data_IF_827108762882
#
_entry.id   IF_827108762882
#
_cell.length_a   1.000
_cell.length_b   1.000
_cell.length_c   1.000
_cell.angle_alpha   90.00
_cell.angle_beta   90.00
_cell.angle_gamma   90.00
#
_symmetry.space_group_name_H-M   'P 1'
#
loop_
_entity.id
_entity.type
_entity.pdbx_description
1 polymer ?
#
# COMPACT_ATOMS: atom_id res chain seq x y z
N UNK A 1 3.19 -0.03 -4.70
CA UNK A 1 2.53 0.11 -3.58
C UNK A 1 1.08 0.80 -3.57
N UNK A 2 -0.06 0.08 -3.79
CA UNK A 2 -1.05 0.93 -4.12
C UNK A 2 -1.88 1.24 -2.57
N UNK A 3 -1.51 2.57 -2.02
CA UNK A 3 -1.91 2.97 -0.87
C UNK A 3 -3.71 2.62 -1.26
N UNK A 4 -4.50 2.21 -0.20
CA UNK A 4 -5.55 2.00 0.32
C UNK A 4 -6.73 3.45 -0.30
N UNK A 5 -6.49 4.46 -0.90
CA UNK A 5 -7.60 5.34 -0.93
C UNK A 5 -9.42 5.31 0.05
N UNK A 6 -9.04 6.34 0.63
CA UNK A 6 -10.64 5.85 0.92
C UNK A 6 -11.06 5.68 -0.23
N UNK A 7 -12.27 4.89 -0.01
CA UNK A 7 -12.94 3.85 -1.09
C UNK A 7 -12.30 2.85 -1.95
N UNK A 8 -11.03 2.20 -1.53
CA UNK A 8 -10.65 1.07 -1.93
C UNK A 8 -12.20 -0.21 -1.56
N UNK A 9 -12.40 -0.90 -2.44
CA UNK A 9 -12.80 -2.10 -2.16
C UNK A 9 -12.18 -3.11 -3.45
N UNK A 10 -12.17 -4.61 -2.91
CA UNK A 10 -11.42 -5.36 -4.38
C UNK A 10 -12.14 -5.40 -5.69
N UNK A 11 -10.89 -5.55 -6.53
CA UNK A 11 -10.78 -5.31 -7.79
C UNK A 11 -12.22 -6.69 -8.45
N UNK A 12 -12.80 -6.21 -9.61
CA UNK A 12 -14.36 -6.76 -9.43
C UNK A 12 -13.84 -8.15 -10.07
N UNK A 13 -13.92 -9.06 -10.11
CA UNK A 13 -14.08 -10.66 -10.33
C UNK A 13 -13.99 -10.92 -11.73
N UNK A 14 -13.19 -11.67 -12.36
CA UNK A 14 -13.87 -12.64 -13.67
C UNK A 14 -15.29 -13.09 -13.92
N UNK A 15 -15.79 -12.15 -14.56
CA UNK A 15 -17.47 -12.74 -14.69
C UNK A 15 -18.15 -11.57 -13.90
N UNK A 16 -17.86 -10.80 -13.16
CA UNK A 16 -18.98 -9.47 -12.51
C UNK A 16 -19.06 -9.59 -10.62
N UNK A 17 -19.96 -9.20 -10.96
CA UNK A 17 -20.22 -9.15 -8.97
C UNK A 17 -21.62 -10.21 -9.30
N UNK A 18 -21.83 -11.14 -8.09
CA UNK A 18 -22.53 -11.62 -8.11
C UNK A 18 -24.33 -10.51 -7.88
N UNK A 19 -25.26 -11.27 -8.93
CA UNK A 19 -26.41 -10.03 -9.04
C UNK A 19 -26.91 -9.40 -8.13
N UNK A 20 -26.51 -10.13 -6.51
CA UNK A 20 -26.92 -9.70 -4.83
C UNK A 20 -26.26 -8.56 -4.71
N UNK A 21 -25.57 -7.88 -5.13
CA UNK A 21 -24.28 -7.42 -4.86
C UNK A 21 -23.79 -5.81 -6.07
N UNK A 22 -24.57 -6.61 -7.27
CA UNK A 22 -24.36 -5.35 -8.37
C UNK A 22 -24.66 -4.14 -8.37
N UNK A 23 -26.20 -3.86 -8.13
CA UNK A 23 -26.87 -3.07 -7.77
C UNK A 23 -25.84 -1.76 -7.25
N UNK A 24 -24.92 -1.99 -5.84
CA UNK A 24 -24.24 -1.33 -5.27
C UNK A 24 -22.59 -1.28 -5.38
N UNK A 25 -22.46 -2.24 -6.34
CA UNK A 25 -20.69 -2.50 -6.14
C UNK A 25 -20.53 -2.17 -7.96
N UNK A 26 -21.24 -2.00 -8.93
CA UNK A 26 -21.25 -1.96 -10.34
C UNK A 26 -21.36 0.15 -9.76
N UNK A 27 -20.09 0.24 -10.16
CA UNK A 27 -20.41 2.22 -10.53
C UNK A 27 -21.30 2.28 -12.02
N UNK A 28 -21.66 3.83 -11.18
CA UNK A 28 -22.96 4.41 -12.35
C UNK A 28 -22.52 4.24 -13.75
N UNK A 29 -23.62 4.27 -14.38
CA UNK A 29 -23.67 3.86 -15.49
C UNK A 29 -23.41 5.14 -16.27
N UNK A 30 -22.85 5.93 -16.07
CA UNK A 30 -22.28 7.28 -17.15
C UNK A 30 -20.56 7.02 -16.91
N UNK A 31 -19.84 5.83 -16.14
CA UNK A 31 -18.10 5.94 -16.73
C UNK A 31 -18.04 6.58 -15.40
N UNK A 32 -18.07 6.92 -14.10
CA UNK A 32 -17.66 7.57 -13.13
C UNK A 32 -17.81 5.82 -12.07
N UNK A 33 -16.41 5.57 -11.73
CA UNK A 33 -16.49 4.41 -10.46
C UNK A 33 -17.16 5.15 -9.35
N UNK A 34 -18.45 4.54 -9.34
CA UNK A 34 -18.77 5.06 -7.56
C UNK A 34 -18.14 4.12 -6.20
N UNK A 35 -17.29 5.06 -5.52
CA UNK A 35 -16.86 4.77 -4.74
C UNK A 35 -18.19 3.71 -3.94
N UNK A 36 -17.29 2.79 -3.64
CA UNK A 36 -18.87 1.76 -2.94
C UNK A 36 -17.93 1.83 -1.64
N UNK A 37 -18.46 1.82 -0.62
CA UNK A 37 -18.63 1.96 0.67
C UNK A 37 -18.48 0.73 1.58
N UNK A 38 -19.49 -0.31 0.91
CA UNK A 38 -20.14 -1.65 1.13
C UNK A 38 -19.17 -2.60 1.88
N UNK A 39 -17.68 -2.53 0.94
CA UNK A 39 -16.53 -3.30 1.21
C UNK A 39 -15.39 -3.02 2.55
N UNK A 40 -15.87 -3.85 3.72
CA UNK A 40 -14.97 -4.25 4.74
C UNK A 40 -13.63 -4.46 4.87
N UNK A 41 -12.78 -3.65 4.83
CA UNK A 41 -11.45 -4.60 4.70
C UNK A 41 -11.20 -5.67 5.90
N UNK A 42 -10.87 -6.66 5.64
CA UNK A 42 -10.10 -7.49 7.00
C UNK A 42 -8.66 -7.62 6.73
N UNK A 43 -7.82 -7.22 7.85
CA UNK A 43 -6.47 -7.47 8.44
C UNK A 43 -5.97 -8.47 8.67
N UNK A 44 -4.86 -8.35 8.48
CA UNK A 44 -3.90 -9.91 8.82
C UNK A 44 -3.52 -9.63 10.93
N UNK A 45 -4.14 -8.49 11.30
CA UNK A 45 -3.71 -8.28 12.39
C UNK A 45 -4.66 -7.25 12.98
N UNK A 46 -4.99 -7.03 14.42
CA UNK A 46 -6.13 -5.87 14.89
C UNK A 46 -5.00 -4.66 14.53
N UNK A 47 -5.86 -3.42 13.77
CA UNK A 47 -6.08 -2.51 13.53
C UNK A 47 -5.58 -1.42 14.54
N UNK A 48 -4.26 -1.19 14.87
CA UNK A 48 -4.03 -0.16 15.63
C UNK A 48 -4.57 0.84 15.35
N UNK A 49 -5.63 1.27 16.27
CA UNK A 49 -6.45 2.92 15.07
C UNK A 49 -6.01 4.42 15.67
N UNK A 50 -4.45 4.08 16.53
CA UNK A 50 -4.05 5.48 16.72
C UNK A 50 -2.28 4.88 17.04
N UNK A 51 -1.42 5.88 16.51
CA UNK A 51 -0.24 5.96 16.55
C UNK A 51 0.31 5.68 17.97
N UNK A 52 1.34 5.10 17.79
CA UNK A 52 2.24 4.83 19.36
C UNK A 52 2.34 6.59 20.14
N UNK A 53 2.71 6.68 21.19
CA UNK A 53 3.29 8.14 21.66
C UNK A 53 4.73 8.17 20.98
N UNK A 54 5.67 7.31 20.38
CA UNK A 54 7.01 7.67 19.89
C UNK A 54 6.72 8.29 18.48
N UNK A 55 5.51 7.48 17.75
CA UNK A 55 5.35 8.23 16.44
C UNK A 55 5.03 9.67 16.82
N UNK A 56 3.78 10.09 17.76
CA UNK A 56 3.27 11.45 17.45
C UNK A 56 4.51 12.44 18.12
N UNK A 57 5.46 11.53 18.80
CA UNK A 57 6.82 12.83 19.34
C UNK A 57 7.46 12.65 18.28
N UNK A 58 7.96 11.55 17.52
CA UNK A 58 8.35 11.89 16.10
C UNK A 58 7.94 13.15 15.18
N UNK A 59 6.48 12.97 14.83
CA UNK A 59 5.67 13.64 14.03
C UNK A 59 5.83 15.31 14.40
N UNK A 60 5.43 15.71 15.83
CA UNK A 60 5.24 16.77 16.45
C UNK A 60 7.25 17.66 16.46
N UNK A 61 7.83 16.99 16.32
CA UNK A 61 9.64 16.77 16.35
C UNK A 61 10.16 17.76 14.75
N UNK A 62 9.04 17.49 13.75
CA UNK A 62 9.42 17.38 12.35
C UNK A 62 10.38 16.14 11.76
N UNK A 63 10.72 15.18 12.72
CA UNK A 63 11.83 14.38 12.57
C UNK A 63 11.17 13.45 11.07
N UNK A 64 11.96 13.57 9.98
CA UNK A 64 11.97 12.76 8.56
C UNK A 64 11.80 11.31 9.14
N UNK A 65 11.30 10.50 8.42
CA UNK A 65 11.29 8.95 7.95
C UNK A 65 12.38 8.41 8.19
N UNK A 66 12.52 7.69 9.47
CA UNK A 66 14.06 6.84 9.01
C UNK A 66 13.92 5.55 7.99
N UNK A 67 14.79 5.68 7.59
CA UNK A 67 15.21 4.42 6.43
C UNK A 67 15.24 2.79 6.87
N UNK A 68 15.23 1.32 6.66
CA UNK A 68 14.92 0.51 7.60
C UNK A 68 16.92 0.14 7.20
N UNK A 69 17.10 -0.36 8.16
CA UNK A 69 18.83 -0.96 8.19
C UNK A 69 18.85 -1.64 7.26
N UNK A 70 18.49 -2.91 6.13
CA UNK A 70 18.67 -3.84 5.59
C UNK A 70 17.22 -3.77 4.38
N UNK A 71 17.42 -4.08 3.14
CA UNK A 71 16.46 -4.81 2.50
C UNK A 71 15.80 -5.70 2.60
N UNK A 72 14.50 -5.96 2.76
CA UNK A 72 13.63 -7.40 3.01
C UNK A 72 14.35 -8.39 1.74
N UNK A 73 13.64 -9.51 1.76
CA UNK A 73 13.76 -10.34 1.00
C UNK A 73 12.81 -10.47 -0.10
N UNK A 74 11.55 -9.72 0.20
CA UNK A 74 10.55 -9.51 -0.68
C UNK A 74 10.70 -7.96 -0.85
N UNK A 75 11.44 -7.64 -0.97
CA UNK A 75 11.54 -6.02 -1.22
C UNK A 75 11.46 -5.51 -3.39
N UNK A 76 10.61 -4.78 -3.60
CA UNK A 76 10.42 -4.22 -4.74
C UNK A 76 11.24 -3.77 -5.27
N UNK A 77 12.34 -3.24 -4.84
CA UNK A 77 13.61 -2.68 -5.58
C UNK A 77 14.83 -4.55 -5.77
N UNK A 78 14.40 -5.60 -5.11
CA UNK A 78 15.42 -6.46 -5.20
C UNK A 78 15.58 -6.94 -6.75
N UNK A 79 16.75 -6.80 -7.19
CA UNK A 79 16.71 -7.76 -8.31
C UNK A 79 15.77 -8.81 -8.46
N UNK A 80 15.20 -9.43 -9.61
CA UNK A 80 14.63 -10.43 -9.46
C UNK A 80 12.92 -10.82 -8.38
N UNK A 81 12.45 -9.10 -7.91
CA UNK A 81 11.29 -9.31 -7.74
C UNK A 81 10.40 -8.81 -8.29
N UNK A 82 8.88 -9.51 -8.62
CA UNK A 82 7.61 -9.03 -9.24
C UNK A 82 7.47 -7.97 -9.91
N UNK A 83 7.81 -7.01 -8.79
CA UNK A 83 7.87 -5.59 -9.70
C UNK A 83 9.28 -5.14 -10.52
N UNK A 84 10.02 -5.33 -10.12
CA UNK A 84 11.08 -5.20 -11.26
C UNK A 84 10.97 -6.39 -12.88
N UNK A 85 10.38 -7.46 -12.47
CA UNK A 85 10.45 -8.51 -13.76
C UNK A 85 9.15 -8.22 -14.66
N UNK A 86 8.56 -7.34 -14.22
CA UNK A 86 7.26 -6.76 -14.82
C UNK A 86 5.94 -7.40 -14.79
N UNK A 87 5.66 -8.79 -14.02
CA UNK A 87 4.55 -9.25 -13.42
C UNK A 87 3.79 -8.59 -13.46
N UNK A 88 2.54 -8.58 -14.31
CA UNK A 88 1.53 -7.29 -14.52
C UNK A 88 0.27 -7.63 -13.61
N UNK A 89 0.36 -8.66 -12.87
CA UNK A 89 -0.01 -8.54 -11.53
C UNK A 89 0.36 -7.48 -10.57
N UNK A 90 1.37 -6.69 -10.83
CA UNK A 90 2.16 -5.58 -10.16
C UNK A 90 1.77 -4.42 -10.92
N UNK A 91 0.89 -3.10 -10.30
CA UNK A 91 0.61 -2.17 -11.44
C UNK A 91 1.86 -1.19 -11.34
N UNK A 92 2.31 -0.54 -12.62
CA UNK A 92 3.57 -0.14 -12.96
C UNK A 92 4.83 -0.26 -12.86
N UNK A 93 5.16 -1.99 -12.87
CA UNK A 93 6.26 -2.81 -12.95
C UNK A 93 7.50 -1.91 -12.79
N UNK A 94 8.86 -2.27 -13.58
CA UNK A 94 9.77 -1.58 -12.84
C UNK A 94 10.31 0.12 -13.93
N UNK A 95 9.34 0.44 -14.40
CA UNK A 95 9.41 1.92 -14.73
C UNK A 95 8.92 2.87 -13.53
N UNK A 96 8.10 2.04 -13.05
CA UNK A 96 7.06 3.13 -11.96
C UNK A 96 7.85 3.18 -10.45
N UNK A 97 8.47 1.88 -10.59
CA UNK A 97 9.19 1.82 -9.41
C UNK A 97 10.86 3.09 -9.77
N UNK A 98 11.35 2.95 -10.68
CA UNK A 98 12.34 4.03 -11.12
C UNK A 98 12.01 5.47 -11.05
N UNK A 99 11.11 5.57 -11.65
CA UNK A 99 10.15 6.79 -11.62
C UNK A 99 10.09 7.56 -9.75
N UNK A 100 9.16 6.42 -9.57
CA UNK A 100 9.55 6.85 -7.66
C UNK A 100 10.54 7.62 -7.21
N UNK A 101 12.06 6.44 -7.67
CA UNK A 101 13.14 6.99 -7.25
C UNK A 101 13.57 8.17 -8.03
N UNK A 102 13.60 8.62 -8.89
CA UNK A 102 14.42 9.87 -9.69
C UNK A 102 12.87 10.79 -9.54
N UNK A 103 12.14 10.79 -8.97
CA UNK A 103 11.55 11.87 -8.25
C UNK A 103 11.43 12.00 -6.93
N UNK A 104 12.49 11.46 -6.07
CA UNK A 104 12.33 11.45 -4.81
C UNK A 104 10.88 11.27 -3.89
N UNK A 105 10.19 10.78 -4.61
CA UNK A 105 9.24 9.92 -3.47
C UNK A 105 9.46 9.37 -2.73
N UNK A 106 8.93 9.33 -1.68
CA UNK A 106 8.70 8.06 -0.29
C UNK A 106 7.78 7.27 -1.05
N UNK A 107 8.70 6.21 -1.09
CA UNK A 107 8.94 5.07 -0.64
C UNK A 107 9.03 3.99 0.50
N UNK A 108 7.31 3.36 1.24
CA UNK A 108 7.44 3.27 2.60
C UNK A 108 7.70 1.12 2.42
N UNK A 109 8.34 0.64 3.21
CA UNK A 109 8.74 -0.47 3.36
C UNK A 109 7.41 -1.50 3.80
N UNK A 110 6.79 -2.28 3.23
CA UNK A 110 6.00 -2.62 3.45
C UNK A 110 6.15 -3.98 4.62
N UNK A 111 6.73 -3.98 5.35
CA UNK A 111 7.15 -4.46 6.41
C UNK A 111 6.38 -4.24 7.75
N UNK A 112 5.37 -4.89 8.24
CA UNK A 112 5.65 -4.10 9.42
C UNK A 112 4.02 -3.58 9.42
N UNK A 113 3.50 -3.40 8.23
CA UNK A 113 2.07 -2.71 7.99
C UNK A 113 1.35 -3.04 7.86
N UNK A 114 -0.21 -2.53 7.97
CA UNK A 114 -1.41 -3.46 7.86
C UNK A 114 -1.87 -4.03 5.97
N UNK A 115 -2.08 -4.87 6.11
CA UNK A 115 -2.29 -5.75 4.75
C UNK A 115 -4.05 -6.34 4.90
N UNK A 116 -4.39 -6.38 3.77
CA UNK A 116 -5.95 -6.46 3.57
C UNK A 116 -5.54 -7.59 3.10
N UNK A 117 -6.16 -8.75 4.15
CA UNK A 117 -6.24 -10.16 3.91
C UNK A 117 -7.56 -10.92 3.15
N UNK A 118 -8.54 -10.05 3.16
CA UNK A 118 -9.71 -10.12 2.51
C UNK A 118 -10.55 -8.90 2.37
N UNK A 119 -11.48 -8.80 1.94
CA UNK A 119 -13.16 -7.63 1.93
C UNK A 119 -14.11 -8.41 2.17
N UNK A 120 -14.84 -7.70 2.51
CA UNK A 120 -16.13 -8.46 3.02
C UNK A 120 -17.14 -7.89 2.56
N UNK A 121 -18.62 -8.03 2.53
CA UNK A 121 -19.64 -7.42 2.22
C UNK A 121 -20.67 -7.49 3.04
N UNK A 122 -21.60 -6.44 3.36
CA UNK A 122 -22.35 -6.52 4.03
C UNK A 122 -23.52 -7.70 3.57
N UNK A 123 -23.41 -8.49 2.45
CA UNK A 123 -24.21 -9.43 2.19
C UNK A 123 -23.94 -10.60 2.55
N UNK A 124 -22.27 -10.88 3.26
CA UNK A 124 -21.60 -12.21 3.93
C UNK A 124 -20.79 -12.66 2.37
N UNK A 125 -20.61 -11.81 1.64
CA UNK A 125 -19.65 -12.17 0.70
C UNK A 125 -18.19 -11.74 1.13
N UNK A 126 -17.25 -12.75 0.44
CA UNK A 126 -16.19 -12.43 1.25
C UNK A 126 -15.16 -12.82 -0.18
N UNK A 127 -14.31 -12.04 -0.30
CA UNK A 127 -13.52 -11.78 -1.25
C UNK A 127 -12.12 -11.59 -0.70
N UNK A 128 -10.76 -12.20 -1.20
CA UNK A 128 -9.71 -12.57 -0.94
C UNK A 128 -9.35 -11.10 -1.41
N UNK A 129 -7.73 -10.94 -0.53
CA UNK A 129 -7.36 -9.31 -0.74
C UNK A 129 -6.45 -9.93 -1.43
N UNK A 130 -6.04 -9.07 -2.58
CA UNK A 130 -4.32 -8.69 -3.21
C UNK A 130 -3.09 -8.77 -2.66
N UNK A 131 -2.09 -9.71 -3.47
CA UNK A 131 -0.88 -9.59 -2.58
C UNK A 131 -0.38 -8.44 -2.83
N UNK A 132 -0.30 -7.71 -1.65
CA UNK A 132 0.07 -6.33 -1.74
C UNK A 132 -0.45 -5.12 -1.74
N UNK A 133 -2.21 -5.46 -1.27
CA UNK A 133 -2.90 -4.70 -0.70
C UNK A 133 -2.30 -4.01 0.72
N UNK A 134 -1.68 -3.22 1.00
CA UNK A 134 -1.35 -2.41 2.37
C UNK A 134 -1.98 -1.53 2.25
N UNK A 135 -3.20 -1.16 3.32
CA UNK A 135 -3.45 -0.34 3.77
C UNK A 135 -3.15 0.20 5.14
N UNK A 136 -2.04 0.99 5.39
CA UNK A 136 -1.54 1.77 6.62
C UNK A 136 -2.24 2.71 7.17
N UNK A 137 -2.57 2.96 8.30
CA UNK A 137 -3.53 4.08 8.81
C UNK A 137 -2.21 5.40 8.76
N UNK A 138 -2.27 6.37 8.40
CA UNK A 138 -1.31 7.95 8.00
C UNK A 138 -1.88 8.52 8.41
N UNK A 139 -0.65 9.03 9.73
CA UNK A 139 -0.84 10.51 10.21
C UNK A 139 0.43 11.28 9.74
N UNK A 140 -0.48 12.68 9.06
CA UNK A 140 0.81 13.75 8.77
C UNK A 140 1.23 12.94 7.46
N UNK A 141 1.08 12.48 6.66
CA UNK A 141 2.05 11.77 5.33
C UNK A 141 2.75 10.51 5.84
N UNK A 142 2.78 10.30 7.22
CA UNK A 142 3.65 9.03 7.55
C UNK A 142 2.53 7.83 7.88
N UNK A 143 3.01 7.08 7.50
CA UNK A 143 2.24 5.63 7.95
C UNK A 143 2.63 4.88 8.71
N UNK A 144 1.76 4.11 9.94
CA UNK A 144 2.36 3.92 11.10
C UNK A 144 2.40 2.05 10.90
N UNK A 145 3.00 1.45 11.70
CA UNK A 145 2.90 -0.56 11.47
C UNK A 145 1.66 -0.79 12.43
N UNK A 146 1.26 -2.12 12.45
CA UNK A 146 0.50 -2.96 13.43
C UNK A 146 1.12 -3.04 14.91
N UNK A 147 1.75 -2.38 15.24
CA UNK A 147 2.55 -1.96 16.92
C UNK A 147 2.04 -0.42 17.11
N UNK A 148 2.03 -0.08 16.59
CA UNK A 148 1.73 1.89 16.29
C UNK A 148 3.26 2.76 15.98
N UNK A 149 4.49 1.69 15.51
CA UNK A 149 5.21 2.71 15.32
C UNK A 149 5.48 3.47 13.74
N UNK A 150 6.19 4.18 13.91
CA UNK A 150 6.11 5.07 12.38
C UNK A 150 6.61 4.06 11.45
N UNK A 151 5.98 4.22 10.16
CA UNK A 151 6.48 3.36 8.78
C UNK A 151 8.30 3.43 8.52
N UNK A 152 8.56 2.55 8.32
CA UNK A 152 9.94 3.01 7.84
C UNK A 152 10.26 3.23 6.02
N UNK A 153 11.03 3.95 5.84
CA UNK A 153 11.22 4.12 4.11
C UNK A 153 12.06 2.94 4.08
N UNK A 154 12.10 2.15 2.97
CA UNK A 154 12.38 0.95 2.07
C UNK A 154 13.59 1.38 1.78
N UNK A 155 14.54 0.40 2.09
CA UNK A 155 16.30 0.11 2.47
C UNK A 155 16.56 0.29 0.79
N UNK A 156 16.11 -0.76 -0.22
CA UNK A 156 15.88 -0.56 -1.89
C UNK A 156 15.71 0.63 -2.07
N UNK A 157 14.84 1.45 -1.96
CA UNK A 157 14.25 2.31 -2.15
C UNK A 157 15.71 3.45 -2.35
N UNK A 158 15.87 3.58 -0.91
CA UNK A 158 17.09 4.43 -0.56
C UNK A 158 18.49 4.23 -0.91
N UNK A 159 18.74 2.78 -1.29
CA UNK A 159 19.89 2.49 -1.78
C UNK A 159 20.05 2.93 -3.77
N UNK A 160 18.82 2.78 -4.44
CA UNK A 160 18.46 3.41 -5.54
C UNK A 160 18.76 4.68 -5.50
N UNK A 161 17.95 5.42 -5.26
CA UNK A 161 18.05 6.92 -4.82
C UNK A 161 19.65 6.91 -4.44
N UNK A 162 20.24 7.16 -3.59
CA UNK A 162 22.03 7.07 -3.49
C UNK A 162 22.91 6.72 -4.96
N UNK A 163 22.25 5.95 -5.09
CA UNK A 163 23.01 5.82 -6.91
C UNK A 163 22.44 6.32 -7.64
N UNK A 164 21.33 7.29 -8.18
CA UNK A 164 20.71 8.24 -8.84
C UNK A 164 21.72 9.25 -8.71
N UNK A 165 21.48 9.64 -7.02
CA UNK A 165 22.56 11.35 -6.95
C UNK A 165 23.74 11.16 -7.08
N UNK A 166 24.09 9.69 -6.58
CA UNK A 166 26.10 9.43 -7.17
C UNK A 166 26.29 10.04 -8.59
N UNK A 167 25.27 9.27 -9.65
CA UNK A 167 25.57 9.33 -11.45
C UNK A 167 25.04 10.75 -11.95
N UNK A 168 24.84 11.93 -11.17
CA UNK A 168 24.57 13.34 -11.52
C UNK A 168 25.66 14.08 -10.90
N UNK A 169 26.54 13.68 -10.13
CA UNK A 169 27.61 14.44 -9.96
C UNK A 169 29.04 14.16 -10.50
#
# INVERSE_FOLDING_TARGET
>A
MIMCGAGGGPPEPEGGWPEEIAPCCYGSIDGGWAECDCWVPVFNAPAQQRPNQEHKRLLAAGVKPTTRQGMCTDCAYRPGSPEKSGDESYAGGPDFLEGIAHRGERFWCHQGLLIVTAWRHPSGLEVPGHPGAYCPPVVDGVPYQVDGSAGLLCAGWAARRRALTAATR
#
